data_IF_605427110090
#
_entry.id   IF_605427110090
#
_cell.length_a   1.000
_cell.length_b   1.000
_cell.length_c   1.000
_cell.angle_alpha   90.00
_cell.angle_beta   90.00
_cell.angle_gamma   90.00
#
_symmetry.space_group_name_H-M   'P 1'
#
loop_
_entity.id
_entity.type
_entity.pdbx_description
1 polymer ?
#
# COMPACT_ATOMS: atom_id res chain seq x y z
N UNK A 1 12.50 6.44 31.98
CA UNK A 1 11.48 6.36 32.89
C UNK A 1 12.15 7.34 34.02
N UNK A 2 11.23 8.40 34.31
CA UNK A 2 11.58 9.26 35.06
C UNK A 2 11.07 9.13 36.62
N UNK A 3 12.14 9.71 37.81
CA UNK A 3 11.11 10.26 38.97
C UNK A 3 11.00 11.22 39.33
N UNK A 4 9.51 11.72 39.62
CA UNK A 4 9.16 12.88 39.51
C UNK A 4 8.48 13.28 41.22
N UNK A 5 8.91 12.31 41.92
CA UNK A 5 8.54 12.21 43.45
C UNK A 5 9.10 11.16 43.87
N UNK A 6 9.03 11.22 45.65
CA UNK A 6 9.10 10.19 46.54
C UNK A 6 7.97 9.14 46.04
N UNK A 7 9.00 8.13 45.61
CA UNK A 7 7.91 6.64 44.68
C UNK A 7 6.95 6.83 43.83
N UNK A 8 7.27 8.34 43.09
CA UNK A 8 6.79 8.29 41.89
C UNK A 8 7.22 8.58 40.42
N UNK A 9 6.76 7.60 39.88
CA UNK A 9 8.11 7.50 38.69
C UNK A 9 6.61 7.90 37.09
N UNK A 10 7.29 8.30 36.27
CA UNK A 10 6.83 8.62 34.97
C UNK A 10 7.26 8.12 33.87
N UNK A 11 6.50 7.40 32.67
CA UNK A 11 7.42 6.98 31.77
C UNK A 11 5.98 7.50 30.42
N UNK A 12 6.95 7.77 29.19
CA UNK A 12 5.85 8.49 27.99
C UNK A 12 6.44 7.15 27.17
N UNK A 13 5.42 6.38 27.00
CA UNK A 13 5.53 5.14 25.47
C UNK A 13 4.79 5.42 24.53
N UNK A 14 5.11 5.79 23.59
CA UNK A 14 4.41 5.42 21.95
C UNK A 14 3.73 4.36 21.80
N UNK A 15 2.19 4.37 21.82
CA UNK A 15 1.71 3.27 21.45
C UNK A 15 1.07 2.92 19.81
N UNK A 16 2.47 2.10 19.08
CA UNK A 16 2.75 2.28 17.54
C UNK A 16 1.47 1.67 16.83
N UNK A 17 0.62 1.05 17.63
CA UNK A 17 -0.71 -0.28 17.31
C UNK A 17 -2.07 0.18 17.84
N UNK A 18 -2.69 0.17 17.35
CA UNK A 18 -4.64 0.17 18.18
C UNK A 18 -4.97 -1.40 18.64
N UNK A 19 -5.53 -0.99 19.53
CA UNK A 19 -5.84 -2.45 20.44
C UNK A 19 -6.21 -2.08 22.17
N UNK A 20 -5.93 -3.01 22.42
CA UNK A 20 -6.54 -3.39 24.01
C UNK A 20 -4.48 -3.38 24.61
N UNK A 21 -3.86 -3.02 25.40
CA UNK A 21 -3.18 -3.22 26.43
C UNK A 21 -3.06 -3.55 27.75
N UNK A 22 -2.08 -4.16 27.66
CA UNK A 22 -1.44 -4.16 29.18
C UNK A 22 -0.67 -4.17 30.13
N UNK A 23 -0.80 -2.87 31.07
CA UNK A 23 0.50 -3.13 31.55
C UNK A 23 0.68 -3.58 32.93
N UNK A 24 1.93 -3.71 33.24
CA UNK A 24 2.33 -4.52 34.44
C UNK A 24 3.64 -3.72 34.91
N UNK A 25 4.30 -2.89 36.00
CA UNK A 25 5.15 -2.43 36.94
C UNK A 25 5.29 -3.67 37.86
N UNK A 26 6.51 -3.88 37.99
CA UNK A 26 6.98 -4.67 38.82
C UNK A 26 8.54 -3.81 39.44
N UNK A 27 8.15 -3.69 41.00
CA UNK A 27 9.25 -3.01 41.10
C UNK A 27 10.20 -4.11 42.28
N UNK A 28 11.07 -4.14 42.08
CA UNK A 28 12.35 -4.97 42.77
C UNK A 28 13.28 -4.30 43.79
N UNK A 29 13.42 -4.64 44.65
CA UNK A 29 14.78 -4.41 45.61
C UNK A 29 15.70 -5.66 45.83
N UNK A 30 16.78 -5.19 45.85
CA UNK A 30 17.85 -6.20 46.11
C UNK A 30 17.51 -7.87 45.28
N UNK A 31 17.11 -7.71 44.09
CA UNK A 31 16.63 -8.90 43.69
C UNK A 31 15.15 -9.59 43.55
N UNK A 32 14.30 -8.99 44.77
CA UNK A 32 12.96 -9.45 45.34
C UNK A 32 12.08 -8.74 45.01
N UNK A 33 10.89 -8.77 44.67
CA UNK A 33 10.02 -8.48 43.70
C UNK A 33 9.14 -7.90 45.45
N UNK A 34 8.88 -6.37 45.46
CA UNK A 34 8.05 -6.00 46.28
C UNK A 34 7.09 -5.12 46.26
N UNK A 35 7.16 -4.92 45.07
CA UNK A 35 5.30 -4.79 44.53
C UNK A 35 5.21 -4.82 43.33
N UNK A 36 4.03 -5.35 43.06
CA UNK A 36 3.77 -5.24 41.22
C UNK A 36 2.45 -4.37 41.47
N UNK A 37 2.01 -3.78 40.28
CA UNK A 37 0.82 -2.77 39.59
C UNK A 37 0.34 -3.31 38.11
N UNK A 38 -0.87 -3.29 38.28
CA UNK A 38 -0.99 -3.77 36.79
C UNK A 38 -2.25 -1.83 36.40
N UNK A 39 -2.19 -2.04 35.21
CA UNK A 39 -3.43 -1.48 34.29
C UNK A 39 -4.05 -1.98 33.09
N UNK A 40 -4.60 -0.97 32.48
CA UNK A 40 -5.07 -1.44 30.87
C UNK A 40 -5.29 -0.04 30.37
N UNK A 41 -4.93 -0.02 29.20
CA UNK A 41 -4.92 1.04 28.43
C UNK A 41 -5.36 0.84 26.98
N UNK A 42 -6.52 1.23 26.17
CA UNK A 42 -7.16 0.94 25.24
C UNK A 42 -6.69 2.12 24.28
N UNK A 43 -5.73 1.51 23.13
CA UNK A 43 -5.80 3.09 21.66
C UNK A 43 -6.46 2.67 20.91
N UNK A 44 -8.06 2.69 20.83
CA UNK A 44 -8.90 2.95 19.96
C UNK A 44 -8.98 3.16 18.53
N UNK A 45 -9.06 2.25 17.89
CA UNK A 45 -9.57 2.39 16.33
C UNK A 45 -10.05 3.79 15.88
N UNK A 46 -9.59 4.47 14.37
CA UNK A 46 -9.89 5.41 14.18
C UNK A 46 -11.35 5.72 14.08
N UNK A 47 -12.26 6.74 14.45
CA UNK A 47 -13.92 6.76 14.27
C UNK A 47 -14.57 6.51 12.49
N UNK A 48 -13.82 6.69 11.79
CA UNK A 48 -13.96 6.18 10.77
C UNK A 48 -14.29 4.45 10.67
N UNK A 49 -13.49 3.97 11.08
CA UNK A 49 -14.07 2.37 11.18
C UNK A 49 -14.95 2.29 12.32
N UNK A 50 -15.71 2.84 13.26
CA UNK A 50 -16.80 3.00 14.08
C UNK A 50 -17.98 2.79 13.55
N UNK A 51 -18.13 3.80 12.36
CA UNK A 51 -19.44 4.17 11.84
C UNK A 51 -19.47 2.97 10.30
N UNK A 52 -20.41 2.35 10.72
CA UNK A 52 -20.89 1.08 9.84
C UNK A 52 -22.07 2.13 8.48
N UNK A 53 -22.69 2.96 8.90
CA UNK A 53 -23.61 3.51 8.20
C UNK A 53 -23.10 4.68 7.47
N UNK A 54 -23.48 5.00 6.13
CA UNK A 54 -22.46 6.06 5.61
C UNK A 54 -23.21 7.40 6.17
N UNK A 55 -22.74 8.52 6.15
CA UNK A 55 -23.16 9.93 6.79
C UNK A 55 -23.90 10.49 5.49
N UNK A 56 -25.12 9.96 5.08
CA UNK A 56 -25.98 10.80 4.21
C UNK A 56 -26.15 12.44 3.96
N UNK A 57 -26.26 13.19 5.41
CA UNK A 57 -26.35 13.97 5.15
C UNK A 57 -25.34 14.84 5.13
N UNK A 58 -23.94 14.56 5.33
CA UNK A 58 -22.49 15.20 5.24
C UNK A 58 -22.13 14.41 3.28
N UNK A 59 -22.80 13.71 2.75
CA UNK A 59 -22.38 13.48 1.75
C UNK A 59 -23.48 14.14 1.02
N UNK A 60 -24.86 14.46 1.14
CA UNK A 60 -25.41 15.83 0.63
C UNK A 60 -25.00 16.68 0.37
N UNK A 61 -24.60 16.87 1.73
CA UNK A 61 -23.89 18.70 1.90
C UNK A 61 -22.79 18.71 0.49
N UNK A 62 -21.86 17.60 0.76
CA UNK A 62 -20.41 17.48 -0.37
C UNK A 62 -21.23 17.84 -1.90
N UNK A 63 -21.93 16.52 -2.22
CA UNK A 63 -22.66 16.65 -3.50
C UNK A 63 -23.00 18.42 -3.92
N UNK A 64 -23.89 18.78 -3.19
CA UNK A 64 -24.18 20.51 -3.48
C UNK A 64 -22.99 21.40 -3.69
N UNK A 65 -21.87 21.09 -2.27
CA UNK A 65 -20.81 22.11 -3.28
C UNK A 65 -20.14 21.80 -4.13
N UNK A 66 -19.96 20.62 -4.91
CA UNK A 66 -18.91 20.01 -5.07
C UNK A 66 -19.50 19.82 -6.89
N UNK A 67 -20.57 19.74 -7.02
CA UNK A 67 -21.61 19.67 -8.02
C UNK A 67 -21.64 18.14 -8.57
N UNK A 68 -21.12 17.23 -7.39
CA UNK A 68 -21.16 15.79 -6.99
C UNK A 68 -22.79 15.59 -6.93
N UNK A 69 -22.66 14.05 -6.97
CA UNK A 69 -24.41 13.41 -7.09
C UNK A 69 -24.47 12.23 -5.78
N UNK A 70 -25.40 12.19 -4.84
CA UNK A 70 -25.64 10.99 -4.02
C UNK A 70 -26.33 10.15 -4.89
N UNK A 71 -25.51 8.73 -4.69
CA UNK A 71 -26.01 7.26 -4.94
C UNK A 71 -25.87 7.14 -6.72
N UNK A 72 -24.91 8.00 -7.49
CA UNK A 72 -24.82 7.92 -9.05
C UNK A 72 -25.09 6.44 -9.41
N UNK A 73 -25.95 5.98 -10.11
CA UNK A 73 -25.71 4.81 -10.97
C UNK A 73 -24.08 4.48 -11.44
N UNK A 74 -24.26 2.90 -11.75
CA UNK A 74 -22.76 2.39 -12.17
C UNK A 74 -22.31 3.29 -13.46
N UNK A 75 -23.08 3.40 -14.27
CA UNK A 75 -23.03 4.51 -15.81
C UNK A 75 -22.26 5.43 -15.46
N UNK A 76 -23.19 6.39 -14.82
CA UNK A 76 -23.27 7.83 -14.18
C UNK A 76 -21.21 8.07 -13.46
N UNK A 77 -21.02 6.71 -12.80
CA UNK A 77 -19.88 6.88 -11.91
C UNK A 77 -18.69 6.62 -12.85
N UNK A 78 -18.83 6.02 -14.60
CA UNK A 78 -17.91 5.58 -14.67
C UNK A 78 -17.73 6.48 -16.33
N UNK A 79 -18.79 7.72 -16.14
CA UNK A 79 -18.73 8.76 -17.21
C UNK A 79 -17.24 9.45 -16.75
N UNK A 80 -16.79 9.42 -17.84
CA UNK A 80 -15.46 10.62 -17.96
C UNK A 80 -16.10 11.95 -18.08
N UNK A 81 -17.21 12.30 -18.57
CA UNK A 81 -17.48 13.87 -18.64
C UNK A 81 -16.75 14.90 -19.49
N UNK A 82 -15.70 13.70 -20.63
CA UNK A 82 -15.27 14.80 -21.35
C UNK A 82 -13.41 14.98 -20.54
N UNK A 83 -13.40 14.56 -19.72
CA UNK A 83 -12.13 14.16 -19.36
C UNK A 83 -11.20 13.60 -19.69
N UNK A 84 -10.28 13.93 -20.62
CA UNK A 84 -9.51 13.55 -22.19
C UNK A 84 -7.84 12.99 -20.92
N UNK A 85 -7.81 12.14 -20.34
CA UNK A 85 -5.95 11.68 -19.54
C UNK A 85 -5.44 11.47 -20.13
N UNK A 86 -4.50 12.32 -20.60
CA UNK A 86 -3.21 12.11 -21.60
C UNK A 86 -2.44 10.86 -21.03
N UNK A 87 -2.99 9.58 -21.56
CA UNK A 87 -2.57 8.42 -21.14
C UNK A 87 -1.42 8.04 -22.15
N UNK A 88 -0.21 7.89 -21.95
CA UNK A 88 1.02 7.77 -21.97
C UNK A 88 0.95 6.04 -22.69
N UNK A 89 0.70 5.48 -23.90
CA UNK A 89 0.63 3.92 -24.37
C UNK A 89 1.88 3.57 -24.00
N UNK A 90 2.21 2.26 -23.32
CA UNK A 90 3.32 1.82 -23.73
C UNK A 90 3.85 0.97 -25.34
N UNK A 91 5.00 1.59 -25.59
CA UNK A 91 5.80 1.30 -26.74
C UNK A 91 6.30 0.09 -27.21
N UNK A 92 6.82 -0.43 -26.14
CA UNK A 92 7.66 -1.83 -26.07
C UNK A 92 7.34 -3.00 -26.71
N UNK A 93 5.92 -2.89 -27.13
CA UNK A 93 5.57 -4.28 -28.05
C UNK A 93 6.14 -4.15 -29.65
N UNK A 94 6.76 -2.49 -30.27
CA UNK A 94 7.20 -2.80 -31.19
C UNK A 94 8.92 -2.96 -31.48
N UNK A 95 9.42 -2.57 -30.88
CA UNK A 95 10.67 -3.58 -30.39
C UNK A 95 10.88 -4.86 -29.67
N UNK A 96 10.05 -5.30 -29.18
CA UNK A 96 9.70 -6.59 -28.81
C UNK A 96 9.47 -7.31 -29.83
N UNK A 97 8.67 -7.13 -30.98
CA UNK A 97 8.59 -7.72 -32.22
C UNK A 97 9.17 -7.54 -32.80
N UNK A 98 10.12 -6.46 -33.55
CA UNK A 98 11.32 -6.32 -33.90
C UNK A 98 12.20 -7.42 -33.58
N UNK A 99 12.73 -7.27 -32.06
CA UNK A 99 13.90 -8.25 -31.72
C UNK A 99 13.44 -9.83 -32.06
N UNK A 100 12.18 -10.28 -31.81
CA UNK A 100 11.75 -12.09 -32.41
C UNK A 100 11.85 -11.65 -33.46
N UNK A 101 11.72 -11.15 -34.64
CA UNK A 101 12.11 -10.93 -36.15
C UNK A 101 13.25 -11.12 -36.17
N UNK A 102 14.13 -10.57 -35.89
CA UNK A 102 15.69 -10.40 -36.36
C UNK A 102 16.07 -12.32 -35.72
N UNK A 103 15.51 -11.96 -34.61
CA UNK A 103 16.03 -13.25 -34.07
C UNK A 103 16.01 -14.85 -34.83
N UNK A 104 14.63 -14.65 -35.43
CA UNK A 104 14.31 -15.82 -36.27
C UNK A 104 15.17 -15.92 -38.02
N UNK A 105 15.02 -14.62 -38.14
CA UNK A 105 15.66 -14.20 -39.28
C UNK A 105 17.40 -14.98 -39.08
N UNK A 106 18.04 -14.45 -38.24
CA UNK A 106 19.49 -15.02 -37.45
C UNK A 106 19.49 -16.73 -37.53
N UNK A 107 18.07 -16.98 -37.06
CA UNK A 107 17.96 -18.36 -36.69
C UNK A 107 18.38 -19.67 -38.15
N UNK A 108 17.58 -18.46 -38.87
CA UNK A 108 17.07 -18.80 -40.11
C UNK A 108 18.03 -19.36 -41.11
N UNK A 109 19.55 -17.91 -41.33
CA UNK A 109 20.32 -18.03 -41.61
C UNK A 109 21.54 -18.72 -41.70
N UNK A 110 21.65 -19.14 -39.87
CA UNK A 110 22.50 -19.92 -39.25
C UNK A 110 21.71 -21.46 -39.95
N UNK A 111 20.98 -21.79 -39.73
CA UNK A 111 20.04 -23.04 -40.14
C UNK A 111 20.28 -23.53 -41.24
N UNK A 112 19.96 -22.61 -42.08
CA UNK A 112 20.20 -23.07 -44.26
C UNK A 112 21.12 -22.27 -44.17
N UNK A 113 22.31 -23.29 -44.56
CA UNK A 113 23.44 -23.12 -44.84
C UNK A 113 23.44 -22.31 -46.67
N UNK A 114 22.77 -20.77 -46.43
CA UNK A 114 22.65 -19.95 -47.78
C UNK A 114 24.20 -19.31 -48.47
N UNK A 115 24.93 -19.61 -47.41
CA UNK A 115 26.64 -19.45 -48.15
C UNK A 115 27.30 -20.61 -48.10
N UNK A 116 26.94 -22.05 -47.84
CA UNK A 116 27.99 -22.61 -47.68
C UNK A 116 28.72 -23.64 -49.38
N UNK A 117 29.30 -22.45 -50.19
CA UNK A 117 30.04 -22.69 -51.04
C UNK A 117 31.65 -23.37 -50.81
N UNK A 118 31.25 -24.86 -50.98
CA UNK A 118 32.15 -26.07 -50.98
C UNK A 118 33.66 -25.24 -50.82
N UNK A 119 34.65 -25.14 -49.44
CA UNK A 119 35.55 -24.96 -49.24
C UNK A 119 36.34 -26.66 -49.76
N UNK A 120 37.16 -25.99 -50.82
CA UNK A 120 37.85 -27.39 -51.11
C UNK A 120 39.10 -27.18 -50.31
N UNK A 121 40.03 -27.71 -50.06
CA UNK A 121 41.39 -27.85 -49.67
C UNK A 121 42.29 -28.41 -50.44
N UNK A 122 43.46 -28.25 -51.13
CA UNK A 122 44.34 -29.06 -51.93
C UNK A 122 45.11 -30.03 -51.21
#
# INVERSE_FOLDING_TARGET
>A
MRQVGPGRYEARLPLERYGAFSLRAVHRRDGQVVAESRGRVDHPYPREYAALEPDVALLSALAAATGGATDPSPRAMFDAGGESLRHRAPVWRYPVMLAIGMMLIDLLLRRVRIFDRGFRPR
#
